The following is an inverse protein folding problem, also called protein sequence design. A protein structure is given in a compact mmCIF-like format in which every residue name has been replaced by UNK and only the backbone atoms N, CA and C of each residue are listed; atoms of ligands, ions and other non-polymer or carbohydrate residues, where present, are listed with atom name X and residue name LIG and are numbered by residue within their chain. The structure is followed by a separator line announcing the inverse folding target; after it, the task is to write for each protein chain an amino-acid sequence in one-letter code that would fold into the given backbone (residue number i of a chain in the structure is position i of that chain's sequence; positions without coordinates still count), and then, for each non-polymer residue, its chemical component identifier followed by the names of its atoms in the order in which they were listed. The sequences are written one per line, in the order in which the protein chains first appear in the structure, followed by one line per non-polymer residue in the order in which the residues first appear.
data_IF_864507754881
#
_entry.id   IF_864507754881
#
_cell.length_a   1.000
_cell.length_b   1.000
_cell.length_c   1.000
_cell.angle_alpha   90.00
_cell.angle_beta   90.00
_cell.angle_gamma   90.00
#
_symmetry.space_group_name_H-M   'P 1'
#
loop_
_entity.id
_entity.type
_entity.pdbx_description
1 polymer ?
#
# COMPACT_ATOMS: atom_id res chain seq x y z
N UNK A 1 -4.49 -14.56 -0.87
CA UNK A 1 -4.42 -12.74 -0.20
C UNK A 1 -4.19 -12.02 -1.70
N UNK A 2 -4.44 -10.76 -1.70
CA UNK A 2 -4.84 -9.64 -2.94
C UNK A 2 -3.65 -8.34 -2.21
N UNK A 3 -3.59 -7.97 -3.21
CA UNK A 3 -2.42 -6.62 -3.15
C UNK A 3 -2.87 -5.41 -4.36
N UNK A 4 -3.20 -4.60 -2.95
CA UNK A 4 -3.28 -3.23 -4.30
C UNK A 4 -2.46 -2.09 -3.66
N UNK A 5 -1.56 -2.08 -4.94
CA UNK A 5 -0.58 -1.20 -4.65
C UNK A 5 -0.37 0.24 -5.21
N UNK A 6 -0.22 1.71 -4.42
CA UNK A 6 -0.51 2.72 -5.46
C UNK A 6 1.00 3.13 -5.47
N UNK A 7 1.20 3.17 -6.94
CA UNK A 7 2.80 3.29 -6.69
C UNK A 7 2.95 5.10 -7.45
N UNK A 8 4.32 5.26 -7.51
CA UNK A 8 4.33 7.25 -7.92
C UNK A 8 6.01 7.65 -7.33
N UNK A 9 6.23 8.49 -8.09
CA UNK A 9 7.24 9.68 -7.35
C UNK A 9 7.17 10.15 -6.04
N UNK A 10 8.02 10.59 -5.54
CA UNK A 10 7.79 11.08 -3.91
C UNK A 10 7.07 12.48 -4.65
N UNK A 11 6.37 12.94 -3.59
CA UNK A 11 5.40 14.03 -3.50
C UNK A 11 4.56 14.24 -4.41
N UNK A 12 4.19 12.74 -5.03
CA UNK A 12 2.93 12.66 -6.01
C UNK A 12 1.72 12.60 -5.01
N UNK A 13 1.58 12.48 -3.79
CA UNK A 13 0.40 12.34 -2.56
C UNK A 13 -0.23 11.03 -2.35
N UNK A 14 0.35 9.84 -2.42
CA UNK A 14 0.38 8.44 -2.29
C UNK A 14 0.24 8.52 -1.13
N UNK A 15 0.52 9.38 0.02
CA UNK A 15 0.02 9.23 1.35
C UNK A 15 -1.37 9.71 1.91
N UNK A 16 -1.82 10.70 1.14
CA UNK A 16 -2.86 11.79 0.86
C UNK A 16 -4.27 10.72 -0.18
N UNK A 17 -3.78 9.87 -0.77
CA UNK A 17 -4.79 8.88 -1.58
C UNK A 17 -5.02 7.92 -0.16
N UNK A 18 -4.28 7.42 0.71
CA UNK A 18 -4.44 6.44 1.33
C UNK A 18 -5.36 7.25 2.63
N UNK A 19 -4.94 8.10 3.40
CA UNK A 19 -5.64 9.16 3.65
C UNK A 19 -7.33 9.03 3.83
N UNK A 20 -7.41 9.68 2.28
CA UNK A 20 -9.06 9.48 1.74
C UNK A 20 -9.39 8.04 1.37
N UNK A 21 -8.56 7.09 1.03
CA UNK A 21 -9.05 6.00 1.59
C UNK A 21 -9.76 5.20 2.77
N UNK A 22 -8.76 5.73 3.98
CA UNK A 22 -8.94 5.45 5.16
C UNK A 22 -10.40 6.14 5.63
N UNK A 23 -10.91 7.18 5.08
CA UNK A 23 -12.01 7.86 5.30
C UNK A 23 -12.90 7.70 4.73
N UNK A 24 -12.68 7.13 3.59
CA UNK A 24 -13.93 6.43 2.99
C UNK A 24 -14.36 4.91 3.28
N UNK A 25 -13.04 3.61 4.07
CA UNK A 25 -13.62 3.12 4.76
C UNK A 25 -13.88 3.67 6.20
N UNK A 26 -13.72 4.50 7.17
CA UNK A 26 -14.22 4.67 8.17
C UNK A 26 -15.58 5.51 7.87
N UNK A 27 -16.10 6.32 6.95
CA UNK A 27 -17.40 6.46 6.88
C UNK A 27 -18.29 5.39 6.30
N UNK A 28 -18.02 4.00 6.01
CA UNK A 28 -18.43 2.66 4.99
C UNK A 28 -18.70 2.23 6.59
N UNK A 29 -19.75 2.14 7.30
CA UNK A 29 -20.20 1.31 8.27
C UNK A 29 -20.29 -0.44 8.10
N UNK A 30 -19.95 -0.58 6.99
CA UNK A 30 -19.82 -2.61 6.43
C UNK A 30 -18.15 -2.56 6.97
N UNK A 31 -17.37 -1.31 7.06
CA UNK A 31 -15.97 -1.66 7.48
C UNK A 31 -15.86 -1.40 8.82
N UNK A 32 -15.23 -2.65 9.83
CA UNK A 32 -15.44 -2.59 10.92
C UNK A 32 -13.46 -1.93 11.10
N UNK A 33 -13.32 -1.26 11.58
CA UNK A 33 -11.93 -0.91 12.33
C UNK A 33 -11.21 -1.49 12.93
N UNK A 34 -10.35 -2.39 13.50
CA UNK A 34 -9.61 -3.14 14.85
C UNK A 34 -8.68 -2.85 15.22
N UNK A 35 -7.77 -2.16 14.17
CA UNK A 35 -6.85 -1.25 15.18
C UNK A 35 -6.04 -0.14 13.72
N UNK A 36 -5.08 0.97 14.26
CA UNK A 36 -4.87 1.78 13.97
C UNK A 36 -3.24 2.40 14.37
N UNK A 37 -2.51 2.83 14.01
CA UNK A 37 -1.25 3.14 14.49
C UNK A 37 -0.36 4.24 13.74
N UNK A 38 0.44 4.85 14.13
CA UNK A 38 0.88 5.66 13.53
C UNK A 38 2.60 5.26 13.22
N UNK A 39 2.85 5.13 11.88
CA UNK A 39 4.10 4.50 11.35
C UNK A 39 5.41 5.26 12.57
N UNK A 40 6.14 4.50 13.11
CA UNK A 40 7.63 5.54 13.74
C UNK A 40 8.26 6.32 13.35
N UNK A 41 8.35 5.06 11.77
CA UNK A 41 9.23 5.39 10.64
C UNK A 41 9.08 6.39 9.71
N UNK A 42 7.81 6.67 9.54
CA UNK A 42 7.31 7.34 8.52
C UNK A 42 7.52 8.99 8.81
N UNK A 43 7.03 9.66 7.82
CA UNK A 43 6.65 10.88 8.25
C UNK A 43 5.31 11.36 9.13
N UNK A 44 5.37 12.50 9.47
CA UNK A 44 3.84 13.23 10.13
C UNK A 44 3.02 12.48 9.19
N UNK A 45 2.26 12.26 9.96
CA UNK A 45 0.56 11.50 9.31
C UNK A 45 0.55 9.96 8.54
N UNK A 46 1.85 9.09 8.29
CA UNK A 46 1.80 8.43 7.97
C UNK A 46 1.26 7.01 9.25
N UNK A 47 0.96 6.14 8.50
CA UNK A 47 -0.24 5.35 9.39
C UNK A 47 -0.51 3.98 8.94
N UNK A 48 -0.08 2.81 9.95
CA UNK A 48 -1.39 1.44 9.11
C UNK A 48 -2.40 1.19 9.55
N UNK A 49 -3.50 0.83 8.99
CA UNK A 49 -4.25 0.63 9.26
C UNK A 49 -4.78 -0.99 8.99
N UNK A 50 -6.30 -1.67 9.77
CA UNK A 50 -6.28 -3.51 9.98
C UNK A 50 -7.71 -2.61 10.03
N UNK A 51 -8.48 -3.21 9.14
CA UNK A 51 -10.36 -3.50 8.94
C UNK A 51 -10.95 -4.69 8.76
N UNK A 52 -11.77 -4.62 8.56
CA UNK A 52 -12.87 -6.02 8.75
C UNK A 52 -14.00 -5.71 7.93
N UNK A 53 -14.07 -6.51 7.10
CA UNK A 53 -15.28 -6.70 6.38
C UNK A 53 -16.22 -8.23 5.89
N UNK A 54 -17.24 -8.83 6.71
CA UNK A 54 -17.43 -9.82 6.11
C UNK A 54 -16.78 -10.70 6.03
N UNK A 55 -16.14 -10.60 7.46
CA UNK A 55 -14.67 -11.65 7.77
C UNK A 55 -13.61 -11.52 7.08
N UNK A 56 -13.16 -10.94 6.45
CA UNK A 56 -12.08 -10.46 5.35
C UNK A 56 -11.39 -9.82 6.13
N UNK A 57 -10.37 -9.53 6.03
CA UNK A 57 -9.33 -8.86 7.41
C UNK A 57 -8.21 -8.21 5.82
N UNK A 58 -8.39 -6.86 6.01
CA UNK A 58 -7.88 -5.35 5.04
C UNK A 58 -6.63 -5.02 6.11
N UNK A 59 -5.29 -4.62 5.57
CA UNK A 59 -3.95 -4.26 5.82
C UNK A 59 -4.27 -2.87 5.13
N UNK A 60 -4.30 -0.98 5.40
CA UNK A 60 -4.11 -0.37 4.80
C UNK A 60 -2.73 0.67 5.25
N UNK A 61 -1.45 0.84 4.67
CA UNK A 61 -0.33 1.01 4.88
C UNK A 61 0.36 2.04 3.99
N UNK A 62 0.32 3.22 4.52
CA UNK A 62 0.36 4.33 4.07
C UNK A 62 2.33 5.16 3.48
N UNK A 63 2.86 4.29 4.30
CA UNK A 63 4.64 4.87 4.30
C UNK A 63 4.77 3.53 3.36
N UNK A 64 5.88 3.86 2.65
CA UNK A 64 6.87 3.26 1.99
C UNK A 64 8.25 3.76 1.48
N UNK A 65 8.85 4.75 2.49
CA UNK A 65 9.63 5.61 1.69
C UNK A 65 11.12 5.02 2.00
N UNK A 66 11.50 4.34 3.23
CA UNK A 66 12.28 3.78 4.00
C UNK A 66 12.54 2.66 4.61
N UNK A 67 13.61 1.89 4.48
CA UNK A 67 13.34 0.66 5.30
C UNK A 67 12.82 0.00 6.51
N UNK A 68 12.95 1.80 7.80
CA UNK A 68 12.02 1.82 8.68
C UNK A 68 10.53 1.45 8.78
N UNK A 69 9.86 2.36 7.10
CA UNK A 69 8.67 2.05 7.41
C UNK A 69 8.19 0.02 6.85
N UNK A 70 8.88 -0.48 6.42
CA UNK A 70 9.11 -1.46 6.25
C UNK A 70 9.32 -2.08 7.57
N UNK A 71 9.94 -2.73 8.17
CA UNK A 71 9.76 -2.72 9.51
C UNK A 71 8.76 -2.62 10.09
N UNK A 72 8.02 -1.31 9.99
CA UNK A 72 6.75 -1.13 10.94
C UNK A 72 5.72 -1.99 10.16
N UNK A 73 5.69 -1.99 8.66
CA UNK A 73 4.44 -2.83 8.11
C UNK A 73 5.18 -4.76 8.85
N UNK A 74 6.08 -4.61 8.83
CA UNK A 74 6.79 -5.97 8.92
C UNK A 74 6.22 -6.29 10.66
N UNK A 75 6.46 -5.74 11.63
CA UNK A 75 6.10 -6.22 12.41
C UNK A 75 4.60 -5.94 12.75
N UNK A 76 3.80 -4.58 12.55
CA UNK A 76 2.01 -5.00 12.30
C UNK A 76 2.14 -6.32 11.84
N UNK A 77 2.53 -6.89 10.74
CA UNK A 77 1.98 -8.09 9.90
C UNK A 77 2.12 -9.32 11.22
N UNK A 78 3.62 -9.35 11.14
CA UNK A 78 3.54 -10.14 12.29
C UNK A 78 2.90 -10.19 13.84
N UNK A 79 2.38 -9.45 13.99
CA UNK A 79 1.64 -8.74 15.56
C UNK A 79 0.31 -9.32 15.18
N UNK A 80 -0.49 -9.71 13.92
CA UNK A 80 -1.90 -10.03 13.75
C UNK A 80 -1.91 -11.49 14.30
N UNK A 81 -3.12 -11.62 14.53
CA UNK A 81 -3.84 -12.68 15.36
C UNK A 81 -4.11 -13.47 14.11
N UNK A 82 -4.95 -12.52 13.11
CA UNK A 82 -5.34 -13.23 11.58
C UNK A 82 -4.53 -12.33 10.52
N UNK A 83 -4.14 -13.56 9.34
CA UNK A 83 -3.60 -12.98 8.54
C UNK A 83 -4.49 -12.00 7.64
N UNK A 84 -3.87 -10.81 6.82
CA UNK A 84 -5.24 -9.83 5.85
C UNK A 84 -5.42 -10.65 4.59
N UNK A 85 -6.35 -10.76 4.34
CA UNK A 85 -6.93 -11.32 2.50
C UNK A 85 -6.19 -10.22 1.82
N UNK A 86 -6.16 -9.04 2.33
CA UNK A 86 -5.97 -7.57 1.46
C UNK A 86 -4.99 -6.52 1.70
N UNK A 87 -4.13 -6.31 1.49
CA UNK A 87 -2.83 -5.56 1.78
C UNK A 87 -3.06 -4.13 0.55
N UNK A 88 -3.11 -2.74 1.19
CA UNK A 88 -3.37 -1.86 0.21
C UNK A 88 -2.01 -1.30 0.15
N UNK A 89 -0.88 -0.98 0.17
CA UNK A 89 0.30 -0.14 0.56
C UNK A 89 0.82 0.58 -0.74
N UNK A 90 1.46 1.46 -0.33
CA UNK A 90 2.49 2.59 -1.41
C UNK A 90 3.49 2.34 -1.87
N UNK A 91 3.74 2.18 -3.01
CA UNK A 91 5.40 2.03 -3.56
C UNK A 91 5.76 3.62 -4.00
N UNK A 92 7.11 3.64 -3.62
CA UNK A 92 8.02 4.64 -4.29
C UNK A 92 8.30 4.17 -5.57
N UNK A 93 8.08 4.86 -6.96
CA UNK A 93 8.52 4.89 -8.40
C UNK A 93 9.63 5.04 -8.25
N UNK A 94 11.04 4.03 -8.09
CA UNK A 94 12.24 4.57 -8.39
C UNK A 94 12.43 3.06 -9.53
N UNK A 95 13.83 3.60 -10.31
CA UNK A 95 14.09 2.77 -10.96
C UNK A 95 14.36 1.15 -10.32
N UNK A 96 13.85 0.14 -11.03
CA UNK A 96 13.82 -1.14 -10.26
C UNK A 96 15.19 -1.70 -9.86
N UNK A 97 16.55 -0.74 -10.12
CA UNK A 97 17.77 -1.16 -9.62
C UNK A 97 17.41 -0.69 -8.12
N UNK A 98 16.50 0.07 -7.61
CA UNK A 98 16.69 0.42 -6.24
C UNK A 98 16.09 -1.12 -5.12
N UNK A 99 17.28 -1.08 -4.25
CA UNK A 99 17.61 -2.13 -3.13
C UNK A 99 16.22 -2.25 -2.64
N UNK A 100 15.64 -0.98 -2.34
CA UNK A 100 14.44 -0.95 -1.47
C UNK A 100 12.98 -1.78 -1.84
N UNK A 101 12.81 -1.17 -3.52
CA UNK A 101 11.97 -1.77 -3.98
C UNK A 101 11.78 -3.27 -4.06
N UNK A 102 13.35 -3.92 -4.81
CA UNK A 102 13.72 -5.60 -4.51
C UNK A 102 13.29 -5.72 -3.25
N UNK A 103 13.70 -5.41 -2.05
CA UNK A 103 13.46 -5.83 -0.61
C UNK A 103 11.79 -5.72 -0.36
N UNK A 104 10.89 -4.47 -1.00
CA UNK A 104 9.47 -4.70 -0.47
C UNK A 104 8.77 -5.42 -1.10
N UNK A 105 9.11 -5.98 -2.77
CA UNK A 105 8.52 -7.19 -3.31
C UNK A 105 8.54 -8.31 -2.60
N UNK A 106 9.91 -8.77 -2.30
CA UNK A 106 10.42 -9.64 -1.58
C UNK A 106 9.51 -10.43 -0.28
N UNK A 107 9.49 -9.27 0.43
CA UNK A 107 8.10 -9.18 1.70
C UNK A 107 7.45 -9.30 0.95
N UNK A 108 6.74 -8.77 0.24
CA UNK A 108 5.14 -9.05 -0.33
C UNK A 108 4.77 -10.10 -0.89
N UNK A 109 6.05 -10.50 -1.42
CA UNK A 109 6.17 -12.66 -1.76
C UNK A 109 6.00 -13.51 -0.52
N UNK A 110 6.93 -12.89 0.42
CA UNK A 110 6.66 -13.88 1.96
C UNK A 110 5.74 -13.64 2.43
N UNK A 111 4.65 -12.63 2.70
CA UNK A 111 3.86 -12.64 3.18
C UNK A 111 2.82 -13.50 2.24
N UNK A 112 2.42 -13.12 1.12
CA UNK A 112 2.05 -14.47 0.18
C UNK A 112 2.16 -15.98 0.17
N UNK A 113 2.94 -15.88 0.53
CA UNK A 113 3.53 -17.41 1.07
C UNK A 113 3.42 -17.52 2.24
N UNK A 114 3.09 -17.13 3.15
CA UNK A 114 2.79 -16.99 4.69
C UNK A 114 3.80 -17.47 5.50
N UNK A 115 4.65 -16.64 4.82
CA UNK A 115 5.91 -16.29 5.64
C UNK A 115 5.60 -16.19 7.22
N UNK A 116 6.33 -17.05 8.32
CA UNK A 116 6.44 -15.74 9.54
C UNK A 116 7.65 -14.86 9.78
N UNK A 117 8.12 -14.24 10.41
CA UNK A 117 8.93 -13.42 11.05
C UNK A 117 9.43 -12.22 9.96
N UNK A 118 8.44 -11.86 9.24
CA UNK A 118 8.77 -11.11 8.22
C UNK A 118 9.95 -10.13 8.53
N UNK A 119 10.30 -9.53 9.32
CA UNK A 119 11.43 -8.27 9.81
C UNK A 119 12.63 -8.94 9.38
N UNK A 120 12.71 -10.37 9.86
CA UNK A 120 13.83 -11.34 9.46
C UNK A 120 14.37 -11.59 7.49
N UNK A 121 12.67 -11.72 7.19
CA UNK A 121 12.90 -11.93 5.85
C UNK A 121 13.31 -10.30 5.11
N UNK A 122 12.38 -9.25 5.60
CA UNK A 122 12.74 -8.11 4.95
C UNK A 122 14.26 -7.60 5.03
N UNK A 123 14.89 -7.67 6.67
CA UNK A 123 16.18 -7.22 6.80
C UNK A 123 17.04 -8.51 5.36
N UNK A 124 17.37 -9.84 5.72
CA UNK A 124 17.75 -11.02 5.21
C UNK A 124 17.61 -11.51 3.61
N UNK A 125 16.49 -10.73 3.31
CA UNK A 125 16.08 -10.64 1.84
C UNK A 125 17.54 -10.13 0.61
N UNK A 126 17.95 -11.10 0.57
CA UNK A 126 19.39 -11.28 -0.89
C UNK A 126 18.57 -10.94 -2.23
N UNK A 127 18.30 -9.90 -2.38
CA UNK A 127 17.45 -9.70 -3.96
C UNK A 127 18.70 -9.83 -5.40
N UNK A 128 18.55 -10.32 -5.92
CA UNK A 128 19.64 -10.57 -7.30
C UNK A 128 19.33 -9.37 -7.96
N UNK A 129 20.36 -9.41 -8.27
CA UNK A 129 20.81 -8.14 -9.31
C UNK A 129 19.53 -8.18 -10.44
N UNK A 130 19.35 -9.63 -11.05
CA UNK A 130 18.88 -9.87 -12.73
C UNK A 130 17.52 -9.54 -12.98
N UNK A 131 16.74 -8.38 -12.16
CA UNK A 131 15.27 -7.89 -12.06
C UNK A 131 15.81 -6.98 -12.93
N UNK A 132 16.62 -6.21 -13.80
CA UNK A 132 16.88 -5.37 -14.10
C UNK A 132 16.12 -4.79 -15.55
N UNK A 133 15.16 -5.55 -16.39
CA UNK A 133 14.65 -5.36 -17.79
C UNK A 133 13.22 -5.45 -17.76
N UNK A 134 12.54 -6.29 -16.86
CA UNK A 134 11.21 -6.65 -16.74
C UNK A 134 9.87 -5.44 -15.89
N UNK A 135 9.15 -4.98 -17.02
CA UNK A 135 8.09 -4.03 -16.56
C UNK A 135 7.46 -4.42 -15.28
N UNK A 136 7.64 -3.45 -14.03
CA UNK A 136 6.82 -3.72 -12.66
C UNK A 136 5.82 -4.55 -12.62
N UNK A 137 5.77 -5.83 -12.55
CA UNK A 137 4.89 -6.69 -12.43
C UNK A 137 5.69 -7.85 -11.85
N UNK A 138 6.17 -8.45 -10.56
CA UNK A 138 6.64 -9.40 -10.34
C UNK A 138 5.44 -10.40 -10.61
N UNK A 139 6.24 -11.49 -11.51
CA UNK A 139 5.55 -12.82 -11.92
C UNK A 139 4.69 -13.22 -10.64
N UNK A 140 5.22 -13.34 -9.45
CA UNK A 140 4.42 -14.09 -8.18
C UNK A 140 3.08 -13.28 -7.53
N UNK A 141 3.20 -11.78 -8.33
CA UNK A 141 2.07 -11.15 -7.99
C UNK A 141 0.91 -10.79 -8.68
N UNK A 142 1.61 -11.32 -9.90
CA UNK A 142 0.55 -10.77 -11.97
C UNK A 142 -1.11 -11.51 -11.54
N UNK A 143 -1.24 -12.25 -10.65
CA UNK A 143 -3.03 -13.09 -10.75
C UNK A 143 -3.53 -12.17 -9.48
N UNK A 144 -3.15 -11.51 -8.28
CA UNK A 144 -3.11 -11.44 -6.73
C UNK A 144 -2.64 -9.58 -6.70
N UNK A 145 -2.30 -8.61 -7.85
CA UNK A 145 -2.16 -7.31 -7.49
C UNK A 145 -3.01 -6.61 -8.67
N UNK A 146 -3.34 -5.38 -7.81
CA UNK A 146 -3.85 -4.35 -8.72
C UNK A 146 -2.94 -3.09 -8.73
N UNK A 147 -2.74 -2.38 -9.63
CA UNK A 147 -1.54 -1.48 -9.23
C UNK A 147 -2.50 -0.14 -9.75
N UNK A 148 -2.50 0.87 -9.23
CA UNK A 148 -2.77 2.05 -9.42
C UNK A 148 -0.99 3.35 -9.34
N UNK A 149 -1.21 3.99 -10.57
CA UNK A 149 0.06 4.58 -10.90
C UNK A 149 -0.25 5.81 -10.79
N UNK A 150 0.04 6.87 -10.12
CA UNK A 150 0.01 8.19 -9.35
C UNK A 150 1.07 9.19 -9.91
N UNK A 151 0.73 10.11 -10.67
CA UNK A 151 1.26 11.24 -12.04
C UNK A 151 1.39 12.44 -10.76
N UNK A 152 2.65 12.95 -10.87
CA UNK A 152 2.52 14.83 -10.38
C UNK A 152 1.74 15.77 -11.28
N UNK A 153 0.54 16.35 -10.61
CA UNK A 153 0.13 16.82 -11.37
C UNK A 153 0.54 18.69 -11.53
N UNK A 154 0.64 18.60 -12.59
CA UNK A 154 1.15 20.08 -13.15
C UNK A 154 -0.36 21.09 -12.66
N UNK A 155 -0.67 21.76 -11.56
CA UNK A 155 -1.57 22.95 -11.05
C UNK A 155 -1.14 24.07 -11.40
N UNK A 156 -1.92 24.85 -12.43
CA UNK A 156 -1.59 26.64 -12.21
C UNK A 156 -2.93 27.12 -11.86
N UNK A 157 -2.54 28.55 -11.41
CA UNK A 157 -3.89 29.14 -10.51
C UNK A 157 -3.09 29.34 -9.27
N UNK A 158 -4.25 29.93 -8.53
CA UNK A 158 -3.83 30.67 -7.01
C UNK A 158 -3.41 29.51 -6.13
N UNK A 159 -2.92 29.91 -4.93
CA UNK A 159 -2.35 29.01 -4.13
C UNK A 159 -3.89 27.82 -3.21
N UNK A 160 -5.15 28.38 -3.54
CA UNK A 160 -6.32 27.62 -3.53
C UNK A 160 -6.44 27.16 -4.32
N UNK A 161 -7.24 27.55 -5.91
CA UNK A 161 -7.40 26.80 -6.89
C UNK A 161 -6.47 25.40 -6.89
N UNK A 162 -4.63 25.47 -6.63
CA UNK A 162 -3.71 24.34 -6.84
C UNK A 162 -4.40 23.16 -5.38
N UNK A 163 -4.86 23.83 -4.36
CA UNK A 163 -4.65 22.57 -3.53
C UNK A 163 -6.79 22.23 -3.51
N UNK A 164 -7.61 23.14 -4.41
CA UNK A 164 -8.41 22.35 -4.34
C UNK A 164 -8.63 21.26 -5.35
N UNK A 165 -7.64 21.58 -6.79
CA UNK A 165 -7.36 20.46 -7.72
C UNK A 165 -6.56 19.54 -7.09
N UNK A 166 -5.67 19.43 -6.27
CA UNK A 166 -5.25 18.63 -5.61
C UNK A 166 -6.22 17.33 -5.06
N UNK A 167 -6.69 18.43 -3.67
CA UNK A 167 -7.44 17.21 -3.19
C UNK A 167 -8.69 16.73 -4.11
N UNK A 168 -9.03 17.45 -5.36
CA UNK A 168 -9.94 16.80 -6.18
C UNK A 168 -9.37 15.07 -6.99
N UNK A 169 -8.10 15.57 -7.27
CA UNK A 169 -7.17 14.39 -7.37
C UNK A 169 -6.77 13.31 -6.95
N UNK A 170 -6.74 13.95 -5.20
CA UNK A 170 -6.24 12.44 -4.33
C UNK A 170 -8.05 11.79 -4.05
N UNK A 171 -8.86 12.60 -3.80
CA UNK A 171 -10.21 11.96 -3.69
C UNK A 171 -10.37 11.03 -4.72
N UNK A 172 -10.47 11.37 -5.99
CA UNK A 172 -10.43 10.23 -7.29
C UNK A 172 -9.60 8.97 -7.45
N UNK A 173 -8.75 9.38 -6.94
CA UNK A 173 -7.59 8.21 -6.97
C UNK A 173 -7.92 7.48 -5.28
N UNK A 174 -8.91 7.97 -4.63
CA UNK A 174 -8.70 6.32 -3.71
C UNK A 174 -10.43 6.33 -3.66
N UNK A 175 -10.94 6.70 -4.45
CA UNK A 175 -12.06 6.08 -5.18
C UNK A 175 -11.98 4.91 -6.21
N UNK A 176 -11.06 5.17 -6.98
CA UNK A 176 -10.49 4.26 -7.67
C UNK A 176 -10.12 2.92 -6.90
N UNK A 177 -9.01 3.43 -5.73
CA UNK A 177 -8.42 2.15 -4.92
C UNK A 177 -9.59 1.85 -4.10
N UNK A 178 -10.59 2.50 -3.81
CA UNK A 178 -12.32 1.58 -3.23
C UNK A 178 -12.66 0.52 -4.13
N UNK A 179 -12.68 1.22 -5.31
CA UNK A 179 -13.63 0.73 -6.36
C UNK A 179 -11.97 -1.25 -6.16
N UNK A 180 -10.80 -0.79 -6.61
CA UNK A 180 -10.19 -2.04 -6.64
C UNK A 180 -10.23 -2.81 -5.32
N UNK A 181 -10.66 -2.39 -4.49
CA UNK A 181 -11.26 -2.88 -2.93
C UNK A 181 -12.19 -3.87 -3.10
N UNK A 182 -13.59 -3.16 -3.06
CA UNK A 182 -14.78 -4.05 -3.71
C UNK A 182 -14.48 -4.99 -4.44
N UNK A 183 -13.82 -4.81 -5.86
CA UNK A 183 -13.44 -5.91 -6.74
C UNK A 183 -12.59 -7.33 -5.94
N UNK A 184 -11.54 -6.98 -5.49
CA UNK A 184 -11.17 -7.52 -4.68
C UNK A 184 -11.56 -8.58 -3.63
N UNK A 185 -12.41 -8.01 -3.07
CA UNK A 185 -13.34 -8.57 -1.63
C UNK A 185 -14.99 -9.56 -2.75
N UNK A 186 -15.22 -8.85 -3.44
CA UNK A 186 -15.77 -9.99 -4.51
C UNK A 186 -15.41 -11.41 -4.68
N UNK A 187 -13.93 -11.06 -5.51
CA UNK A 187 -13.25 -12.13 -5.64
C UNK A 187 -13.12 -13.65 -4.68
N UNK A 188 -12.68 -12.55 -3.61
CA UNK A 188 -12.19 -13.95 -2.27
C UNK A 188 -13.87 -14.14 -1.32
N UNK A 189 -14.76 -13.92 -1.99
CA UNK A 189 -16.34 -14.15 -1.71
C UNK A 189 -16.56 -15.43 -2.13
N UNK A 190 -16.12 -15.60 -3.64
CA UNK A 190 -16.26 -17.20 -4.15
C UNK A 190 -15.49 -18.49 -4.23
#
# INVERSE_FOLDING_TARGET
MIFILISGKPGVGKTHVCEKVRDLLDLNSTFAPLSRQPSQNGNGGDFIAHYEKGGKHIVLNSPSDNNGCMIDLCQFLDGLAVRPDIIITTIRERDLKDKLIRKMLALLEAVAKNKKNLVAHFKNSIVPNALSNQAFTPKALNNHAFLLHLEKQQVSGSDEEQAKALALYWDENADIVKYMLDFALARLAK
#
